data_IF_459174550229
#
_entry.id   IF_459174550229
#
_cell.length_a   1.000
_cell.length_b   1.000
_cell.length_c   1.000
_cell.angle_alpha   90.00
_cell.angle_beta   90.00
_cell.angle_gamma   90.00
#
_symmetry.space_group_name_H-M   'P 1'
#
loop_
_entity.id
_entity.type
_entity.pdbx_description
1 polymer ?
#
# COMPACT_ATOMS: atom_id res chain seq x y z
N UNK A 1 5.70 -9.42 -1.63
CA UNK A 1 5.35 -7.77 -2.04
C UNK A 1 6.54 -7.27 -2.44
N UNK A 2 7.51 -7.18 -2.19
CA UNK A 2 8.69 -6.75 -2.87
C UNK A 2 8.71 -6.82 -4.33
N UNK A 3 9.16 -8.33 -4.44
CA UNK A 3 8.52 -8.43 -5.93
C UNK A 3 7.35 -7.68 -6.67
N UNK A 4 6.31 -8.01 -6.33
CA UNK A 4 5.00 -7.40 -6.85
C UNK A 4 5.61 -5.85 -7.13
N UNK A 5 5.99 -5.32 -6.51
CA UNK A 5 6.61 -3.93 -6.27
C UNK A 5 7.58 -3.48 -7.53
N UNK A 6 8.35 -4.39 -7.73
CA UNK A 6 9.25 -4.29 -8.91
C UNK A 6 8.49 -4.87 -10.02
N UNK A 7 7.68 -5.51 -10.36
CA UNK A 7 6.52 -5.64 -11.59
C UNK A 7 5.88 -4.53 -11.68
N UNK A 8 5.20 -4.00 -10.75
CA UNK A 8 4.36 -2.74 -10.83
C UNK A 8 5.13 -1.58 -11.47
N UNK A 9 6.41 -1.33 -11.02
CA UNK A 9 7.41 -0.25 -10.94
C UNK A 9 8.07 -0.71 -12.96
N UNK A 10 7.70 -1.83 -13.12
CA UNK A 10 8.31 -2.20 -14.41
C UNK A 10 7.25 -2.14 -15.15
N UNK A 11 5.75 -2.31 -15.18
CA UNK A 11 4.91 -2.23 -16.07
C UNK A 11 4.63 -0.77 -15.77
N UNK A 12 4.58 0.30 -15.24
CA UNK A 12 4.68 1.56 -14.97
C UNK A 12 6.04 2.40 -16.35
N UNK A 13 6.59 1.90 -16.05
CA UNK A 13 7.51 2.45 -16.55
C UNK A 13 7.59 2.08 -18.81
N UNK A 14 6.75 0.45 -18.62
CA UNK A 14 5.90 0.49 -19.60
C UNK A 14 4.74 0.84 -20.17
N UNK A 15 4.71 1.94 -19.52
CA UNK A 15 3.57 2.55 -19.50
C UNK A 15 1.82 1.50 -19.90
N UNK A 16 2.22 0.23 -19.16
CA UNK A 16 1.09 -0.74 -19.37
C UNK A 16 0.05 -0.37 -17.85
N UNK A 17 -0.60 0.26 -18.34
CA UNK A 17 -1.44 1.22 -16.60
C UNK A 17 -2.42 -0.27 -16.18
N UNK A 18 -3.23 -1.04 -17.10
CA UNK A 18 -3.91 -1.91 -16.05
C UNK A 18 -3.35 -2.88 -15.95
N UNK A 19 -1.60 -3.53 -15.96
CA UNK A 19 -1.08 -4.52 -15.04
C UNK A 19 -0.28 -3.83 -13.94
N UNK A 20 -0.08 -2.34 -14.02
CA UNK A 20 0.84 -1.79 -13.00
C UNK A 20 -0.09 -1.13 -11.77
N UNK A 21 -1.86 -1.01 -12.41
CA UNK A 21 -2.41 -0.64 -11.19
C UNK A 21 -3.15 -2.11 -10.36
N UNK A 22 -2.84 -3.32 -11.72
CA UNK A 22 -3.34 -4.49 -10.72
C UNK A 22 -1.99 -4.64 -9.73
N UNK A 23 -0.81 -4.60 -9.96
CA UNK A 23 0.35 -5.02 -9.39
C UNK A 23 0.56 -4.15 -7.74
N UNK A 24 0.35 -2.92 -8.33
CA UNK A 24 0.36 -1.47 -6.87
C UNK A 24 -1.07 -2.34 -6.02
N UNK A 25 -1.63 -2.47 -6.77
CA UNK A 25 -3.10 -2.78 -5.49
C UNK A 25 -2.54 -4.19 -5.24
N UNK A 26 -2.10 -5.21 -5.52
CA UNK A 26 -1.98 -6.71 -4.88
C UNK A 26 -0.22 -6.36 -4.24
N UNK A 27 0.05 -5.13 -4.53
CA UNK A 27 1.34 -5.12 -3.11
C UNK A 27 0.83 -4.59 -2.23
N UNK A 28 -0.17 -3.70 -2.45
CA UNK A 28 -1.16 -2.88 -1.20
C UNK A 28 -1.82 -3.92 -0.05
N UNK A 29 -2.33 -4.95 -0.80
CA UNK A 29 -3.30 -6.02 -0.33
C UNK A 29 -1.87 -7.00 1.04
N UNK A 30 -0.85 -7.43 0.00
CA UNK A 30 0.57 -8.21 0.58
C UNK A 30 0.88 -7.11 2.09
N UNK A 31 1.00 -5.69 1.56
CA UNK A 31 1.58 -5.34 3.07
C UNK A 31 0.67 -5.13 3.89
N UNK A 32 -1.28 -5.24 4.03
CA UNK A 32 -1.57 -5.04 4.67
C UNK A 32 -1.66 -6.40 5.48
N UNK A 33 -1.38 -7.31 4.40
CA UNK A 33 -1.94 -8.81 5.04
C UNK A 33 -0.56 -8.99 6.23
N UNK A 34 0.95 -8.50 5.65
CA UNK A 34 1.74 -8.69 6.37
C UNK A 34 1.93 -8.12 7.36
N UNK A 35 2.10 -6.62 7.59
CA UNK A 35 2.56 -5.61 8.55
C UNK A 35 1.38 -5.59 9.74
N UNK A 36 -0.30 -5.98 9.43
CA UNK A 36 -1.44 -5.77 9.98
C UNK A 36 -1.91 -6.74 10.58
N UNK A 37 -1.61 -8.00 10.08
CA UNK A 37 -2.78 -9.26 10.37
C UNK A 37 -4.09 -9.39 9.49
N UNK A 38 -4.35 -8.34 9.18
CA UNK A 38 -5.65 -8.07 8.94
C UNK A 38 -6.39 -9.44 8.18
N UNK A 39 -7.51 -9.73 8.38
CA UNK A 39 -8.40 -10.90 7.90
C UNK A 39 -9.39 -10.37 6.55
N UNK A 40 -9.79 -11.46 5.74
CA UNK A 40 -11.52 -11.40 5.55
C UNK A 40 -10.45 -10.40 3.79
N UNK A 41 -11.72 -9.87 2.99
CA UNK A 41 -11.25 -9.38 1.71
C UNK A 41 -10.45 -7.88 2.04
N UNK A 42 -9.97 -7.32 1.22
CA UNK A 42 -9.35 -6.19 1.33
C UNK A 42 -10.47 -4.97 1.75
N UNK A 43 -11.62 -4.75 1.33
CA UNK A 43 -12.17 -4.14 2.05
C UNK A 43 -12.47 -3.91 3.49
N UNK A 44 -12.89 -5.87 3.78
CA UNK A 44 -12.96 -6.10 5.17
C UNK A 44 -11.67 -5.18 6.11
N UNK A 45 -10.24 -5.92 5.31
CA UNK A 45 -8.74 -5.36 6.30
C UNK A 45 -9.28 -4.26 6.57
N UNK A 46 -9.31 -3.04 5.47
CA UNK A 46 -9.23 -1.86 5.00
C UNK A 46 -9.83 -1.07 6.56
N UNK A 47 -11.63 -1.57 6.34
CA UNK A 47 -12.31 -1.27 7.58
C UNK A 47 -12.12 -1.34 9.19
N UNK A 48 -11.78 -2.65 9.33
CA UNK A 48 -11.19 -3.39 10.55
C UNK A 48 -10.06 -2.81 10.95
N UNK A 49 -9.28 -2.26 9.97
CA UNK A 49 -7.66 -1.13 10.67
C UNK A 49 -7.96 -0.11 11.16
N UNK A 50 -9.01 0.87 10.38
CA UNK A 50 -9.33 2.09 10.35
C UNK A 50 -10.22 2.21 11.95
N UNK A 51 -11.24 0.88 12.00
CA UNK A 51 -11.97 1.35 13.16
C UNK A 51 -10.81 1.34 14.23
N UNK A 52 -9.97 0.20 14.34
CA UNK A 52 -8.79 0.09 15.30
C UNK A 52 -8.01 1.08 15.27
N UNK A 53 -8.48 2.32 14.81
CA UNK A 53 -7.12 3.48 14.71
C UNK A 53 -5.90 2.55 14.38
N UNK A 54 -5.48 1.74 14.18
CA UNK A 54 -4.50 1.07 13.24
C UNK A 54 -4.03 2.36 12.20
N UNK A 55 -4.79 2.23 11.07
CA UNK A 55 -5.12 3.21 10.50
C UNK A 55 -5.62 4.46 10.32
N UNK A 56 -4.73 5.53 10.11
CA UNK A 56 -6.06 7.07 10.24
C UNK A 56 -6.91 7.01 9.02
N UNK A 57 -8.07 7.29 9.08
CA UNK A 57 -9.29 7.62 8.08
C UNK A 57 -9.04 7.77 6.84
N UNK A 58 -8.04 8.70 6.77
CA UNK A 58 -7.99 9.35 5.56
C UNK A 58 -6.72 8.55 4.61
N UNK A 59 -5.90 6.98 5.22
CA UNK A 59 -5.19 6.44 4.61
C UNK A 59 -6.14 4.91 4.31
N UNK A 60 -7.22 4.69 4.55
CA UNK A 60 -8.57 3.84 4.72
C UNK A 60 -9.14 4.28 3.26
N UNK A 61 -9.77 6.07 3.89
CA UNK A 61 -10.50 5.93 2.01
C UNK A 61 -10.15 6.20 1.09
N UNK A 62 -8.11 6.34 0.74
CA UNK A 62 -7.51 6.48 -0.16
C UNK A 62 -7.20 4.83 -0.71
N UNK A 63 -7.35 3.91 0.55
CA UNK A 63 -6.88 2.55 0.09
C UNK A 63 -8.30 2.34 -0.55
N UNK A 64 -9.32 2.42 0.07
CA UNK A 64 -10.73 1.92 -0.27
C UNK A 64 -10.82 2.52 -2.39
N UNK A 65 -10.46 3.53 -2.40
CA UNK A 65 -10.32 4.04 -4.19
C UNK A 65 -9.65 3.51 -4.66
N UNK A 66 -8.14 2.80 -4.28
CA UNK A 66 -7.31 2.30 -5.54
C UNK A 66 -8.40 0.79 -5.15
N UNK A 67 -8.97 0.37 -3.89
CA UNK A 67 -9.15 -1.09 -4.35
C UNK A 67 -10.18 -0.53 -5.31
N UNK A 68 -11.44 0.15 -5.78
CA UNK A 68 -11.99 0.30 -6.30
C UNK A 68 -11.65 0.71 -8.14
N UNK A 69 -9.88 0.94 -8.25
CA UNK A 69 -9.59 1.27 -9.50
C UNK A 69 -9.00 0.05 -9.89
N UNK A 70 -8.41 -0.84 -8.82
CA UNK A 70 -8.13 -2.26 -8.98
C UNK A 70 -9.11 -3.46 -9.57
N UNK A 71 -10.37 -2.95 -8.85
CA UNK A 71 -11.08 -3.76 -9.37
C UNK A 71 -11.83 -3.60 -10.65
N UNK A 72 -12.00 -2.54 -11.22
CA UNK A 72 -12.16 -1.97 -12.55
C UNK A 72 -10.97 -2.39 -13.40
N UNK A 73 -9.57 -2.53 -13.21
CA UNK A 73 -8.46 -3.03 -13.70
C UNK A 73 -8.51 -4.59 -13.90
N UNK A 74 -9.21 -5.32 -13.06
CA UNK A 74 -8.95 -6.84 -13.43
C UNK A 74 -10.99 -7.08 -13.66
N UNK A 75 -11.89 -6.60 -13.82
CA UNK A 75 -13.04 -6.78 -14.07
C UNK A 75 -13.68 -6.06 -15.43
N UNK A 76 -12.93 -5.08 -15.79
CA UNK A 76 -14.10 -4.46 -16.67
C UNK A 76 -13.07 -4.28 -18.00
N UNK A 77 -13.50 -4.83 -19.28
CA UNK A 77 -12.42 -4.61 -20.41
C UNK A 77 -12.08 -3.02 -20.83
N UNK A 78 -12.18 -2.13 -19.92
CA UNK A 78 -12.06 -0.65 -20.36
C UNK A 78 -10.51 -0.41 -20.06
N UNK A 79 -9.76 0.51 -21.16
CA UNK A 79 -8.51 0.67 -20.97
C UNK A 79 -8.32 1.46 -19.54
N UNK A 80 -7.35 1.33 -18.47
CA UNK A 80 -7.23 2.23 -17.33
C UNK A 80 -6.01 3.26 -18.04
N UNK A 81 -6.36 4.00 -17.07
CA UNK A 81 -6.22 5.81 -18.05
C UNK A 81 -4.81 5.59 -16.98
N UNK A 82 -3.58 6.27 -17.57
CA UNK A 82 -2.43 7.09 -16.95
C UNK A 82 -2.36 7.34 -15.83
N UNK A 83 -3.50 8.30 -15.66
CA UNK A 83 -4.10 9.05 -14.38
C UNK A 83 -4.41 7.71 -12.95
N UNK A 84 -5.03 7.11 -13.53
CA UNK A 84 -4.90 5.96 -12.83
C UNK A 84 -3.89 5.06 -12.14
N UNK A 85 -3.19 4.50 -12.77
CA UNK A 85 -1.81 4.33 -12.96
C UNK A 85 -1.01 5.41 -11.87
N UNK A 86 -1.30 6.83 -12.27
CA UNK A 86 -0.20 7.24 -11.41
C UNK A 86 -0.53 7.54 -9.87
N UNK A 87 -2.08 7.37 -9.64
CA UNK A 87 -3.01 7.82 -8.31
C UNK A 87 -2.69 6.06 -8.39
N UNK A 88 -2.67 5.44 -8.50
CA UNK A 88 -2.40 3.96 -7.70
C UNK A 88 -1.04 3.76 -7.06
N UNK A 89 -0.11 4.26 -8.00
CA UNK A 89 1.35 4.18 -8.03
C UNK A 89 1.84 4.94 -6.60
N UNK A 90 1.45 6.21 -6.51
CA UNK A 90 1.76 7.23 -5.64
C UNK A 90 0.96 6.61 -4.61
N UNK A 91 0.12 6.53 -4.19
CA UNK A 91 -0.84 5.61 -3.32
C UNK A 91 0.39 4.92 -2.39
N UNK A 92 0.30 3.50 -3.31
CA UNK A 92 1.43 2.59 -3.02
C UNK A 92 2.16 2.95 -2.14
N UNK A 93 3.14 4.06 -2.53
CA UNK A 93 4.45 4.26 -2.39
C UNK A 93 3.99 4.81 -0.97
N UNK A 94 3.43 6.22 -1.20
CA UNK A 94 2.66 6.61 0.24
C UNK A 94 2.59 5.81 1.81
N UNK A 95 1.67 4.52 1.14
CA UNK A 95 1.41 3.99 2.00
C UNK A 95 2.42 2.84 2.82
N UNK A 96 3.12 2.22 1.39
CA UNK A 96 4.25 1.14 1.87
C UNK A 96 5.40 1.96 2.76
N UNK A 97 5.45 3.50 2.56
CA UNK A 97 6.16 4.52 3.61
C UNK A 97 5.62 4.64 4.71
N UNK A 98 4.26 4.06 4.68
CA UNK A 98 3.88 4.62 6.12
C UNK A 98 3.79 3.36 7.10
N UNK A 99 3.47 2.25 6.30
CA UNK A 99 3.27 0.99 6.93
C UNK A 99 4.93 0.13 7.07
N UNK A 100 5.87 0.30 6.07
CA UNK A 100 7.29 -0.21 6.12
C UNK A 100 8.06 0.87 6.71
N UNK A 101 8.40 1.86 6.31
CA UNK A 101 9.61 2.79 5.89
C UNK A 101 9.86 3.81 7.48
N UNK A 102 8.69 4.45 7.80
CA UNK A 102 8.71 5.05 8.68
C UNK A 102 8.50 4.29 10.08
N UNK A 103 7.84 3.32 10.71
CA UNK A 103 7.85 2.30 11.59
C UNK A 103 9.52 2.35 11.97
N UNK A 104 9.85 1.83 10.69
CA UNK A 104 11.61 1.16 10.73
C UNK A 104 12.57 2.56 11.12
N UNK A 105 12.22 3.81 10.20
CA UNK A 105 13.13 4.81 10.72
C UNK A 105 13.14 5.17 12.23
N UNK A 106 11.78 5.46 12.70
CA UNK A 106 11.41 5.21 14.48
C UNK A 106 11.90 4.45 15.20
N UNK A 107 12.04 3.28 14.63
CA UNK A 107 12.56 2.28 15.49
C UNK A 107 14.19 2.35 15.70
N UNK A 108 14.95 2.75 14.62
CA UNK A 108 16.36 3.22 14.70
C UNK A 108 16.80 4.40 14.84
N UNK A 109 15.90 5.43 15.10
CA UNK A 109 15.97 6.88 15.90
C UNK A 109 15.73 6.04 17.31
N UNK A 110 14.93 5.61 18.47
CA UNK A 110 14.66 5.94 19.49
C UNK A 110 15.57 4.82 20.07
N UNK A 111 16.50 3.56 19.16
CA UNK A 111 17.93 2.99 20.21
C UNK A 111 18.75 3.91 19.82
N UNK A 112 19.11 4.86 18.48
CA UNK A 112 19.75 5.84 19.20
C UNK A 112 19.79 6.80 19.75
N UNK A 113 18.80 7.24 20.42
CA UNK A 113 18.63 8.22 21.48
C UNK A 113 18.40 7.57 22.80
N UNK A 114 17.77 6.34 22.80
CA UNK A 114 18.15 5.66 24.71
C UNK A 114 19.80 5.77 24.73
N UNK A 115 20.01 6.34 26.07
CA UNK A 115 21.34 6.89 26.47
C UNK A 115 21.77 5.53 26.88
N UNK A 116 23.51 5.52 26.50
CA UNK A 116 24.48 4.11 26.69
C UNK A 116 24.01 4.20 28.33
N UNK A 117 24.03 5.52 29.39
CA UNK A 117 24.18 5.08 30.57
C UNK A 117 23.03 4.83 31.38
N UNK A 118 23.45 2.95 31.27
CA UNK A 118 22.48 1.94 31.86
C UNK A 118 23.22 0.93 32.97
N UNK A 119 24.66 1.16 33.25
CA UNK A 119 25.86 0.56 33.81
C UNK A 119 25.94 0.99 35.47
#
# INVERSE_FOLDING_TARGET
MEQLLVQAEHAYAKRHADMAVIMYGQTLDAALKRHFEAKGTLNERIKSLVSRHVLPTTIGDWATTVRIIRNEAVHDDGPMTETDMEMTRNFTDAFLRYAVTLPKEIEIRRKLTEPADGA
#
